data_IF_315681455167
#
_entry.id   IF_315681455167
#
_cell.length_a   1.000
_cell.length_b   1.000
_cell.length_c   1.000
_cell.angle_alpha   90.00
_cell.angle_beta   90.00
_cell.angle_gamma   90.00
#
_symmetry.space_group_name_H-M   'P 1'
#
loop_
_entity.id
_entity.type
_entity.pdbx_description
1 polymer ?
#
# COMPACT_ATOMS: atom_id res chain seq x y z
N UNK A 1 -10.09 -11.08 -10.23
CA UNK A 1 -10.35 -10.76 -9.00
C UNK A 1 -10.40 -9.16 -8.46
N UNK A 2 -10.18 -9.04 -7.31
CA UNK A 2 -10.15 -7.16 -7.19
C UNK A 2 -9.53 -6.87 -6.10
N UNK A 3 -8.88 -5.64 -6.08
CA UNK A 3 -7.40 -5.56 -5.79
C UNK A 3 -8.42 -4.16 -4.88
N UNK A 4 -8.19 -4.58 -3.46
CA UNK A 4 -8.36 -3.37 -2.02
C UNK A 4 -7.70 -2.25 -1.93
N UNK A 5 -7.35 -1.31 -1.88
CA UNK A 5 -6.09 -0.62 -1.32
C UNK A 5 -6.38 -0.66 0.38
N UNK A 6 -5.30 -0.95 0.90
CA UNK A 6 -4.76 -1.26 2.41
C UNK A 6 -5.04 -0.10 3.52
N UNK A 7 -4.92 0.84 2.81
CA UNK A 7 -4.82 2.03 3.37
C UNK A 7 -5.51 2.43 4.80
N UNK A 8 -5.32 3.35 4.91
CA UNK A 8 -6.63 3.70 6.20
C UNK A 8 -7.92 4.56 5.88
N UNK A 9 -9.04 4.61 5.62
CA UNK A 9 -9.92 4.77 4.71
C UNK A 9 -9.80 5.25 3.54
N UNK A 10 -9.44 4.37 2.93
CA UNK A 10 -9.23 4.14 0.99
C UNK A 10 -10.13 3.51 0.66
N UNK A 11 -10.72 3.91 -0.59
CA UNK A 11 -12.26 3.20 -0.43
C UNK A 11 -11.43 2.77 -2.08
N UNK A 12 -10.26 3.09 -2.41
CA UNK A 12 -9.66 2.87 -4.21
C UNK A 12 -9.80 1.32 -4.09
N UNK A 13 -10.09 0.73 -5.18
CA UNK A 13 -9.95 -0.58 -5.58
C UNK A 13 -10.19 -0.79 -7.20
N UNK A 14 -9.41 -1.76 -8.15
CA UNK A 14 -9.10 -1.59 -8.80
C UNK A 14 -10.27 -2.15 -9.87
N UNK A 15 -11.66 -2.45 -9.37
CA UNK A 15 -12.86 -2.66 -10.20
C UNK A 15 -13.61 -0.76 -10.52
N UNK A 16 -13.27 0.02 -9.77
CA UNK A 16 -14.38 1.63 -9.83
C UNK A 16 -12.94 2.08 -10.54
N UNK A 17 -11.89 2.10 -9.85
CA UNK A 17 -10.71 2.76 -10.13
C UNK A 17 -9.80 2.20 -11.33
N UNK A 18 -10.06 2.49 -12.16
CA UNK A 18 -9.50 1.48 -13.47
C UNK A 18 -8.10 2.81 -13.87
N UNK A 19 -8.11 3.66 -13.65
CA UNK A 19 -6.99 4.40 -14.10
C UNK A 19 -5.99 4.63 -12.70
N UNK A 20 -6.52 3.77 -11.65
CA UNK A 20 -5.13 3.66 -10.67
C UNK A 20 -4.46 2.59 -10.52
N UNK A 21 -3.09 2.61 -10.15
CA UNK A 21 -2.05 1.15 -10.54
C UNK A 21 -2.45 1.08 -8.81
N UNK A 22 -1.98 -0.49 -8.93
CA UNK A 22 -2.09 -1.42 -7.64
C UNK A 22 -0.63 -1.63 -6.82
N UNK A 23 0.10 -1.80 -6.27
CA UNK A 23 0.96 -2.29 -5.95
C UNK A 23 1.47 -3.04 -4.69
N UNK A 24 1.94 -4.30 -4.56
CA UNK A 24 2.01 -4.86 -3.50
C UNK A 24 3.12 -3.81 -2.48
N UNK A 25 3.25 -4.18 -0.90
CA UNK A 25 4.00 -4.14 -0.16
C UNK A 25 5.45 -4.41 -0.42
N UNK A 26 6.44 -3.58 0.12
CA UNK A 26 8.02 -3.80 -0.68
C UNK A 26 8.08 -5.48 0.69
N UNK A 27 9.08 -5.65 0.52
CA UNK A 27 10.13 -6.92 1.17
C UNK A 27 11.06 -6.82 2.07
N UNK A 28 11.53 -5.66 1.60
CA UNK A 28 12.55 -4.39 2.74
C UNK A 28 11.72 -3.39 3.75
N UNK A 29 12.68 -3.80 4.68
CA UNK A 29 12.11 -3.45 5.94
C UNK A 29 11.82 -2.17 5.95
N UNK A 30 12.92 -1.24 5.75
CA UNK A 30 12.72 0.53 5.35
C UNK A 30 11.80 0.94 4.77
N UNK A 31 12.14 -0.02 3.60
CA UNK A 31 10.69 0.66 2.65
C UNK A 31 9.57 0.27 2.99
N UNK A 32 9.69 -0.65 3.27
CA UNK A 32 7.94 -1.57 3.99
C UNK A 32 7.61 -0.32 5.22
N UNK A 33 8.52 0.10 5.93
CA UNK A 33 8.02 1.00 6.98
C UNK A 33 7.99 2.45 6.59
N UNK A 34 8.45 2.52 5.74
CA UNK A 34 8.07 4.16 4.93
C UNK A 34 6.79 4.13 4.27
N UNK A 35 6.20 3.35 3.50
CA UNK A 35 4.93 2.70 3.09
C UNK A 35 4.06 2.23 4.21
N UNK A 36 4.05 1.53 5.12
CA UNK A 36 3.00 1.53 6.25
C UNK A 36 2.69 2.92 7.01
N UNK A 37 3.97 3.79 7.28
CA UNK A 37 3.63 5.08 8.25
C UNK A 37 2.80 6.17 7.24
N UNK A 38 2.80 5.88 5.99
CA UNK A 38 2.40 6.76 4.66
C UNK A 38 0.80 6.18 4.52
N UNK A 39 0.74 4.76 4.89
CA UNK A 39 -0.68 4.40 4.65
C UNK A 39 -1.45 4.74 5.66
N UNK A 40 -0.78 4.93 6.66
CA UNK A 40 -1.51 5.01 8.44
C UNK A 40 -1.31 3.11 8.39
N UNK A 41 -1.14 2.84 7.80
CA UNK A 41 -1.13 1.15 8.66
C UNK A 41 0.52 0.40 9.54
N UNK A 42 0.74 1.60 10.49
CA UNK A 42 1.84 1.03 11.36
C UNK A 42 1.49 -0.02 12.05
N UNK A 43 -0.07 -0.69 12.42
CA UNK A 43 -0.43 -1.98 13.02
C UNK A 43 0.04 -3.23 12.57
N UNK A 44 0.02 -2.93 10.64
CA UNK A 44 0.48 -3.90 10.16
C UNK A 44 1.94 -4.46 10.47
N UNK A 45 2.84 -3.66 10.97
CA UNK A 45 4.35 -4.21 11.35
C UNK A 45 4.64 -5.57 12.36
N UNK A 46 3.54 -5.91 12.90
CA UNK A 46 3.39 -7.17 13.71
C UNK A 46 3.20 -8.17 12.98
N UNK A 47 2.76 -8.12 11.85
CA UNK A 47 2.65 -9.42 10.99
C UNK A 47 3.63 -9.86 10.20
N UNK A 48 3.32 -11.11 10.05
CA UNK A 48 4.26 -12.09 9.23
C UNK A 48 4.54 -11.55 7.90
N UNK A 49 5.99 -11.38 7.65
CA UNK A 49 6.16 -10.17 5.60
C UNK A 49 5.49 -10.85 4.68
N UNK A 50 5.03 -12.18 4.37
CA UNK A 50 4.09 -13.22 3.69
C UNK A 50 2.76 -12.61 3.60
N UNK A 51 1.90 -12.08 5.18
CA UNK A 51 0.69 -11.61 5.10
C UNK A 51 0.85 -9.99 4.73
N UNK A 52 1.87 -9.34 5.15
CA UNK A 52 1.71 -7.79 4.49
C UNK A 52 2.01 -7.90 3.07
N UNK A 53 3.19 -8.20 2.68
CA UNK A 53 2.91 -8.46 0.75
C UNK A 53 1.91 -8.86 0.30
N UNK A 54 1.05 -9.70 0.65
CA UNK A 54 0.31 -9.70 -0.14
C UNK A 54 -1.25 -8.35 -0.15
N UNK A 55 -0.91 -7.90 1.02
CA UNK A 55 -1.96 -6.41 0.74
C UNK A 55 -1.56 -5.40 -0.43
N UNK A 56 -2.36 -5.05 -0.83
CA UNK A 56 -2.40 -4.08 -1.99
C UNK A 56 -2.19 -2.61 -1.68
N UNK A 57 -1.45 -1.57 -2.37
CA UNK A 57 -2.08 -0.04 -2.02
C UNK A 57 -1.51 0.69 -3.61
N UNK A 58 -2.80 1.49 -3.31
CA UNK A 58 -3.06 2.12 -4.52
C UNK A 58 -1.98 3.36 -5.13
N UNK A 59 -1.45 3.41 -6.33
CA UNK A 59 -0.92 4.60 -6.59
C UNK A 59 -0.65 5.73 -6.03
N UNK A 60 -1.92 6.58 -5.67
CA UNK A 60 -2.31 7.79 -4.67
C UNK A 60 -1.93 7.60 -3.92
N UNK A 61 -1.08 6.85 -2.61
CA UNK A 61 -0.68 6.78 -1.56
C UNK A 61 0.89 6.88 -2.26
N UNK A 62 1.34 6.81 -3.14
CA UNK A 62 3.04 6.55 -3.35
C UNK A 62 3.24 7.76 -4.43
N UNK A 63 2.62 8.74 -4.41
CA UNK A 63 3.02 9.39 -5.47
C UNK A 63 3.60 10.99 -4.52
N UNK A 64 3.97 10.92 -3.48
CA UNK A 64 5.01 11.76 -3.02
C UNK A 64 6.14 11.27 -2.65
N UNK A 65 6.61 10.39 -3.55
CA UNK A 65 8.49 10.49 -3.67
C UNK A 65 9.18 10.54 -4.63
N UNK A 66 9.00 11.48 -5.65
CA UNK A 66 9.75 12.29 -6.54
C UNK A 66 10.07 13.87 -5.77
N UNK A 67 11.13 13.96 -5.20
CA UNK A 67 11.31 15.21 -4.76
C UNK A 67 12.46 16.02 -6.17
N UNK A 68 12.09 16.99 -6.39
CA UNK A 68 12.48 17.36 -7.28
C UNK A 68 14.08 17.50 -7.06
#
# INVERSE_FOLDING_TARGET
>A
MVNYCCAINCKNNSRDNKDVSFFTLPKDGIRQLQWLDKIGRLDLMQDKIETICKKRVCGVHLELSITI
#
